data_IF_118087854286
#
_entry.id   IF_118087854286
#
_cell.length_a   1.000
_cell.length_b   1.000
_cell.length_c   1.000
_cell.angle_alpha   90.00
_cell.angle_beta   90.00
_cell.angle_gamma   90.00
#
_symmetry.space_group_name_H-M   'P 1'
#
loop_
_entity.id
_entity.type
_entity.pdbx_description
1 polymer ?
#
# COMPACT_ATOMS: atom_id res chain seq x y z
N UNK A 1 -3.79 -0.16 -18.22
CA UNK A 1 -3.22 -0.94 -19.27
C UNK A 1 -2.66 -0.32 -20.61
N UNK A 2 -3.80 -0.29 -21.22
CA UNK A 2 -3.01 0.03 -22.82
C UNK A 2 -2.27 1.60 -23.24
N UNK A 3 -2.54 2.65 -22.07
CA UNK A 3 -1.47 3.85 -22.28
C UNK A 3 -0.34 3.53 -21.69
N UNK A 4 -0.37 2.64 -20.68
CA UNK A 4 1.03 2.77 -19.69
C UNK A 4 1.91 1.67 -21.07
N UNK A 5 1.54 0.52 -21.13
CA UNK A 5 2.13 -0.35 -22.13
C UNK A 5 2.60 0.53 -23.79
N UNK A 6 1.92 1.79 -24.17
CA UNK A 6 2.61 2.20 -25.25
C UNK A 6 3.64 3.14 -24.57
N UNK A 7 3.31 3.97 -23.87
CA UNK A 7 4.59 4.52 -23.14
C UNK A 7 6.10 4.11 -23.20
N UNK A 8 5.56 2.57 -22.51
CA UNK A 8 6.87 1.66 -22.25
C UNK A 8 7.48 1.52 -23.72
N UNK A 9 6.47 1.00 -24.88
CA UNK A 9 7.10 0.62 -26.19
C UNK A 9 7.66 1.83 -26.68
N UNK A 10 7.00 3.41 -26.62
CA UNK A 10 7.31 4.28 -27.06
C UNK A 10 8.62 4.93 -26.62
N UNK A 11 9.31 4.75 -25.11
CA UNK A 11 10.42 5.11 -24.42
C UNK A 11 11.67 3.75 -25.16
N UNK A 12 11.08 2.62 -24.86
CA UNK A 12 12.24 1.42 -25.38
C UNK A 12 12.33 1.76 -26.87
N UNK A 13 11.24 2.24 -27.90
CA UNK A 13 12.03 2.28 -29.13
C UNK A 13 12.88 3.53 -29.10
N UNK A 14 12.82 5.11 -28.41
CA UNK A 14 13.60 6.11 -28.22
C UNK A 14 15.14 5.30 -27.81
N UNK A 15 15.17 4.36 -27.02
CA UNK A 15 16.30 4.12 -26.05
C UNK A 15 16.98 3.25 -27.25
N UNK A 16 16.29 2.14 -27.72
CA UNK A 16 16.76 1.65 -28.67
C UNK A 16 17.28 1.92 -30.23
N UNK A 17 17.06 3.36 -30.30
CA UNK A 17 16.86 3.95 -31.61
C UNK A 17 18.09 4.64 -30.87
N UNK A 18 18.36 5.50 -29.89
CA UNK A 18 19.65 5.88 -29.21
C UNK A 18 20.90 5.05 -29.26
N UNK A 19 20.51 3.89 -28.75
CA UNK A 19 21.73 2.74 -28.97
C UNK A 19 21.64 2.43 -30.30
N UNK A 20 20.81 2.36 -31.10
CA UNK A 20 21.36 1.77 -32.62
C UNK A 20 22.17 3.22 -33.25
N UNK A 21 21.66 4.72 -32.99
CA UNK A 21 22.75 5.52 -33.61
C UNK A 21 23.96 5.61 -32.66
N UNK A 22 23.75 5.17 -31.56
CA UNK A 22 25.63 4.88 -30.95
C UNK A 22 26.48 3.63 -31.63
N UNK A 23 25.36 2.34 -32.25
CA UNK A 23 26.06 1.25 -32.58
C UNK A 23 26.82 1.57 -34.37
N UNK A 24 25.86 2.93 -34.76
CA UNK A 24 26.08 3.22 -35.83
C UNK A 24 27.62 4.04 -36.28
N UNK A 25 27.93 4.95 -35.14
CA UNK A 25 28.70 5.52 -34.78
C UNK A 25 30.05 4.36 -34.62
N UNK A 26 29.94 3.65 -33.82
CA UNK A 26 30.89 3.06 -33.27
C UNK A 26 31.45 1.86 -34.39
N UNK A 27 30.97 1.20 -35.34
CA UNK A 27 31.27 0.54 -36.87
C UNK A 27 31.69 2.06 -37.41
N UNK A 28 31.86 3.42 -37.04
CA UNK A 28 32.18 4.50 -37.84
C UNK A 28 34.16 4.46 -37.99
N UNK A 29 34.54 3.81 -36.68
CA UNK A 29 36.00 3.75 -36.65
C UNK A 29 36.45 2.70 -38.35
N UNK A 30 35.70 1.99 -39.29
CA UNK A 30 36.55 1.26 -40.23
C UNK A 30 35.58 2.08 -40.93
N UNK A 31 34.82 2.79 -41.54
CA UNK A 31 34.39 3.75 -42.57
C UNK A 31 35.83 4.92 -42.87
N UNK A 32 36.46 5.24 -41.90
CA UNK A 32 37.03 6.71 -42.22
C UNK A 32 37.68 6.90 -42.94
N UNK A 33 38.24 5.97 -44.42
CA UNK A 33 39.33 6.01 -44.92
C UNK A 33 38.73 6.85 -46.45
N UNK A 34 36.78 7.09 -46.49
CA UNK A 34 36.61 7.91 -47.47
C UNK A 34 36.36 9.27 -47.64
N UNK A 35 36.99 9.98 -48.49
CA UNK A 35 36.59 11.68 -47.95
C UNK A 35 35.52 11.99 -48.89
N UNK A 36 34.51 11.44 -49.16
CA UNK A 36 33.15 11.78 -49.75
C UNK A 36 32.27 11.52 -48.32
N UNK A 37 32.60 10.59 -47.94
CA UNK A 37 30.98 9.99 -46.82
C UNK A 37 31.45 10.92 -45.56
N UNK A 38 32.25 11.61 -45.09
CA UNK A 38 33.07 12.07 -43.86
C UNK A 38 31.97 13.07 -43.54
N UNK A 39 32.11 14.06 -44.31
CA UNK A 39 31.02 15.26 -43.80
C UNK A 39 29.58 14.96 -43.32
N UNK A 40 29.03 14.08 -43.93
CA UNK A 40 27.62 13.47 -43.76
C UNK A 40 27.86 12.32 -42.37
N UNK A 41 28.77 11.21 -42.33
CA UNK A 41 28.96 10.96 -41.22
C UNK A 41 29.35 11.16 -39.72
N UNK A 42 30.41 12.51 -40.13
CA UNK A 42 30.34 13.25 -38.57
C UNK A 42 29.45 14.25 -38.59
N UNK A 43 28.27 14.85 -39.40
CA UNK A 43 27.18 15.16 -38.83
C UNK A 43 26.07 14.25 -38.31
N UNK A 44 26.01 13.28 -38.66
CA UNK A 44 25.20 12.12 -37.58
C UNK A 44 25.92 11.75 -36.52
N UNK A 45 27.37 11.93 -36.41
CA UNK A 45 28.03 11.74 -34.85
C UNK A 45 27.65 12.39 -34.08
N UNK A 46 28.04 14.00 -34.56
CA UNK A 46 27.65 15.01 -33.86
C UNK A 46 25.82 15.04 -33.80
N UNK A 47 25.12 15.13 -34.58
CA UNK A 47 23.56 14.42 -34.26
C UNK A 47 23.42 13.77 -32.93
N UNK A 48 24.10 12.41 -32.78
CA UNK A 48 24.03 11.85 -31.74
C UNK A 48 25.05 12.37 -30.64
N UNK A 49 26.12 12.76 -30.64
CA UNK A 49 25.91 13.39 -29.25
C UNK A 49 25.34 14.59 -29.07
N UNK A 50 24.67 15.17 -30.12
CA UNK A 50 23.48 16.14 -29.71
C UNK A 50 22.66 15.89 -28.93
N UNK A 51 22.35 14.58 -29.27
CA UNK A 51 20.79 13.59 -28.61
C UNK A 51 21.36 13.26 -27.46
N UNK A 52 22.79 13.04 -27.10
CA UNK A 52 23.21 12.41 -25.75
C UNK A 52 22.98 14.05 -24.46
N UNK A 53 23.50 15.09 -25.09
CA UNK A 53 23.66 16.51 -24.14
C UNK A 53 22.43 16.68 -24.13
N UNK A 54 20.88 16.48 -25.01
CA UNK A 54 19.96 16.75 -24.94
C UNK A 54 19.52 15.85 -23.65
N UNK A 55 19.90 14.51 -23.66
CA UNK A 55 19.01 13.73 -22.49
C UNK A 55 20.02 14.30 -21.56
N UNK A 56 21.17 14.41 -20.93
CA UNK A 56 21.48 15.13 -20.07
C UNK A 56 21.08 16.36 -19.58
N UNK A 57 20.84 16.98 -20.31
CA UNK A 57 19.92 18.69 -19.80
C UNK A 57 18.56 17.93 -19.01
N UNK A 58 18.07 17.16 -20.00
CA UNK A 58 16.73 16.53 -19.66
C UNK A 58 16.61 16.13 -18.00
N UNK A 59 18.20 15.18 -17.74
CA UNK A 59 18.24 14.56 -16.27
C UNK A 59 18.80 15.84 -15.40
N UNK A 60 19.51 17.04 -15.78
CA UNK A 60 19.65 17.74 -14.84
C UNK A 60 18.56 18.52 -14.67
N UNK A 61 17.14 18.66 -15.42
CA UNK A 61 16.25 19.27 -15.16
C UNK A 61 15.03 18.68 -14.38
N UNK A 62 15.24 17.01 -14.49
CA UNK A 62 14.31 16.72 -13.35
C UNK A 62 15.41 16.01 -12.36
N UNK A 63 16.17 16.22 -12.02
CA UNK A 63 17.26 15.62 -10.97
C UNK A 63 16.37 16.10 -9.49
N UNK A 64 16.40 17.25 -9.62
CA UNK A 64 15.81 17.55 -8.10
C UNK A 64 14.15 17.17 -8.06
N UNK A 65 13.76 16.96 -9.22
CA UNK A 65 12.05 15.94 -8.58
C UNK A 65 12.15 14.71 -8.24
N UNK A 66 13.01 13.91 -9.33
CA UNK A 66 13.64 12.54 -9.05
C UNK A 66 13.98 12.30 -7.19
N UNK A 67 15.01 13.00 -6.73
CA UNK A 67 15.18 13.17 -5.64
C UNK A 67 13.86 13.47 -4.35
N UNK A 68 13.44 14.16 -4.79
CA UNK A 68 12.38 14.65 -4.09
C UNK A 68 11.32 13.27 -4.14
N UNK A 69 10.98 13.05 -5.39
CA UNK A 69 10.55 11.96 -5.79
C UNK A 69 10.64 10.14 -4.86
N UNK A 70 11.94 10.77 -4.44
CA UNK A 70 12.82 9.38 -3.19
C UNK A 70 12.27 9.32 -2.09
N UNK A 71 12.09 10.86 -1.96
CA UNK A 71 12.15 10.97 -0.41
C UNK A 71 10.70 10.62 0.17
N UNK A 72 9.81 11.37 -1.20
CA UNK A 72 8.24 10.72 -0.98
C UNK A 72 7.90 9.63 -0.86
N UNK A 73 8.66 8.59 -1.55
CA UNK A 73 7.83 7.22 -2.12
C UNK A 73 8.86 6.45 -0.92
N UNK A 74 9.94 6.89 -0.34
CA UNK A 74 10.26 6.08 0.98
C UNK A 74 9.41 6.55 1.89
N UNK A 75 8.87 8.04 1.95
CA UNK A 75 7.70 8.12 3.25
C UNK A 75 6.29 7.62 3.13
N UNK A 76 5.89 6.93 2.07
CA UNK A 76 5.33 6.42 1.28
C UNK A 76 5.06 4.98 1.71
N UNK A 77 6.26 4.49 1.39
CA UNK A 77 6.02 3.37 1.86
C UNK A 77 6.62 3.38 3.24
N UNK A 78 6.61 3.71 4.27
CA UNK A 78 6.77 3.78 5.62
C UNK A 78 5.13 3.69 6.01
N UNK A 79 4.47 5.21 5.50
CA UNK A 79 3.09 4.92 5.54
C UNK A 79 2.08 3.94 5.42
N UNK A 80 2.51 3.47 4.16
CA UNK A 80 1.76 1.69 4.19
C UNK A 80 2.19 1.01 4.79
N UNK A 81 3.23 0.54 5.25
CA UNK A 81 3.92 -0.14 6.39
C UNK A 81 2.96 -0.02 7.46
N UNK A 82 2.96 0.96 7.89
CA UNK A 82 1.99 1.40 9.24
C UNK A 82 0.84 1.15 9.21
N UNK A 83 -0.21 1.82 7.88
CA UNK A 83 -1.09 1.32 7.63
C UNK A 83 -1.72 -0.06 7.79
N UNK A 84 -0.92 -0.80 6.93
CA UNK A 84 -0.88 -2.25 7.01
C UNK A 84 -0.69 -3.13 8.59
N UNK A 85 -0.11 -2.34 9.53
CA UNK A 85 0.10 -3.05 10.64
C UNK A 85 -1.26 -2.17 11.25
N UNK A 86 -2.08 -1.16 11.70
CA UNK A 86 -3.14 -0.67 12.11
C UNK A 86 -4.39 -1.01 11.70
N UNK A 87 -4.10 -1.65 10.10
CA UNK A 87 -5.11 -2.55 10.00
C UNK A 87 -5.62 -3.77 10.11
N UNK A 88 -4.12 -4.54 10.58
CA UNK A 88 -4.20 -5.84 11.31
C UNK A 88 -4.57 -5.76 12.81
N UNK A 89 -3.95 -4.81 13.63
CA UNK A 89 -4.26 -4.48 14.98
C UNK A 89 -5.87 -4.80 14.99
N UNK A 90 -6.45 -3.42 13.85
CA UNK A 90 -7.76 -3.36 14.08
C UNK A 90 -8.83 -4.75 13.78
N UNK A 91 -8.12 -5.47 13.24
CA UNK A 91 -8.72 -7.09 12.90
C UNK A 91 -8.99 -7.50 14.20
N UNK A 92 -7.69 -7.44 14.55
CA UNK A 92 -7.34 -8.58 15.86
C UNK A 92 -8.44 -8.03 16.85
N UNK A 93 -8.46 -6.53 16.92
CA UNK A 93 -9.68 -5.85 17.94
C UNK A 93 -10.80 -6.71 17.23
N UNK A 94 -11.74 -6.10 16.12
CA UNK A 94 -12.84 -6.45 15.86
C UNK A 94 -13.31 -7.94 16.49
N UNK A 95 -12.33 -8.99 15.73
CA UNK A 95 -12.52 -10.41 16.28
C UNK A 95 -12.53 -10.58 18.03
N UNK A 96 -11.47 -10.03 18.86
CA UNK A 96 -11.68 -10.11 19.98
C UNK A 96 -13.16 -9.53 20.56
N UNK A 97 -13.40 -8.10 20.35
CA UNK A 97 -14.95 -7.96 20.13
C UNK A 97 -16.00 -8.83 19.95
N UNK A 98 -15.95 -9.52 18.99
CA UNK A 98 -16.96 -10.27 18.31
C UNK A 98 -16.86 -11.54 19.34
N UNK A 99 -15.61 -12.37 19.73
CA UNK A 99 -15.81 -13.19 20.59
C UNK A 99 -16.50 -12.67 22.18
N UNK A 100 -16.16 -11.59 22.80
CA UNK A 100 -17.11 -11.19 23.74
C UNK A 100 -18.07 -10.58 23.52
N UNK A 101 -18.91 -10.55 22.90
CA UNK A 101 -20.29 -10.11 22.38
C UNK A 101 -21.09 -11.97 22.17
N UNK A 102 -20.21 -12.96 21.67
CA UNK A 102 -20.65 -14.08 21.25
C UNK A 102 -21.16 -15.02 22.92
N UNK A 103 -19.95 -14.26 24.05
CA UNK A 103 -19.68 -14.66 25.88
C UNK A 103 -20.91 -13.92 26.17
N UNK A 104 -21.05 -12.32 26.08
CA UNK A 104 -21.95 -11.95 26.37
C UNK A 104 -23.67 -12.39 26.31
N UNK A 105 -23.67 -12.94 25.12
CA UNK A 105 -25.11 -13.33 24.54
C UNK A 105 -25.27 -14.85 25.09
N UNK A 106 -24.16 -15.53 25.33
CA UNK A 106 -24.37 -16.99 25.74
C UNK A 106 -24.98 -16.46 27.49
N UNK A 107 -23.78 -15.87 28.21
CA UNK A 107 -24.29 -15.57 29.86
C UNK A 107 -26.19 -14.99 29.41
N UNK A 108 -26.37 -13.69 28.82
CA UNK A 108 -27.96 -13.24 28.91
C UNK A 108 -28.85 -14.26 28.18
N UNK A 109 -28.42 -15.32 27.71
CA UNK A 109 -29.30 -16.76 26.75
C UNK A 109 -29.38 -17.59 28.37
N UNK A 110 -28.40 -17.79 29.25
CA UNK A 110 -28.47 -18.34 30.53
C UNK A 110 -29.18 -17.92 31.85
N UNK A 111 -29.01 -16.69 31.82
CA UNK A 111 -29.44 -15.62 32.71
C UNK A 111 -30.82 -16.12 32.43
N UNK A 112 -31.49 -15.42 31.01
CA UNK A 112 -32.90 -15.42 30.77
C UNK A 112 -33.35 -17.12 31.21
N UNK A 113 -32.64 -18.01 31.07
CA UNK A 113 -33.61 -19.52 30.89
C UNK A 113 -33.17 -19.50 32.13
N UNK A 114 -32.57 -19.00 33.71
CA UNK A 114 -32.65 -19.07 35.05
C UNK A 114 -33.48 -18.41 35.42
N UNK A 115 -33.80 -17.04 34.97
CA UNK A 115 -35.20 -16.00 35.43
C UNK A 115 -36.57 -17.12 34.67
N UNK A 116 -36.61 -17.96 33.56
CA UNK A 116 -37.70 -18.68 33.49
C UNK A 116 -38.22 -19.88 34.31
N UNK A 117 -37.05 -20.53 34.83
CA UNK A 117 -36.67 -21.23 35.76
C UNK A 117 -37.29 -21.14 36.95
N UNK A 118 -37.21 -20.03 37.06
CA UNK A 118 -37.31 -19.35 39.04
C UNK A 118 -38.48 -18.65 39.14
N UNK A 119 -39.11 -18.61 38.07
CA UNK A 119 -40.74 -17.55 37.80
C UNK A 119 -41.87 -18.42 38.67
N UNK A 120 -42.09 -19.64 38.50
CA UNK A 120 -42.90 -20.13 39.34
C UNK A 120 -42.73 -19.62 40.57
N UNK A 121 -41.44 -20.80 41.26
CA UNK A 121 -40.89 -20.14 43.11
C UNK A 121 -41.51 -18.31 43.23
N UNK A 122 -41.05 -17.52 42.24
CA UNK A 122 -41.21 -16.15 42.43
C UNK A 122 -42.60 -15.93 42.93
N UNK A 123 -43.11 -16.59 41.73
CA UNK A 123 -45.17 -16.22 42.04
C UNK A 123 -45.50 -17.39 43.04
N UNK A 124 -44.80 -17.89 43.44
CA UNK A 124 -45.36 -18.96 44.53
C UNK A 124 -44.75 -18.26 46.16
N UNK A 125 -43.62 -17.21 45.78
CA UNK A 125 -43.45 -16.69 47.03
C UNK A 125 -43.88 -15.49 47.17
N UNK A 126 -44.30 -14.59 45.95
CA UNK A 126 -45.38 -13.68 46.18
C UNK A 126 -46.90 -13.88 46.82
N UNK A 127 -47.22 -15.41 45.85
CA UNK A 127 -48.24 -16.08 47.35
C UNK A 127 -48.45 -15.71 48.46
N UNK A 128 -46.79 -16.90 48.77
CA UNK A 128 -46.68 -16.98 50.15
C UNK A 128 -46.90 -15.42 51.00
N UNK A 129 -46.30 -14.98 50.40
CA UNK A 129 -45.97 -13.33 51.33
C UNK A 129 -47.58 -12.70 51.56
N UNK A 130 -48.67 -12.70 50.24
CA UNK A 130 -49.90 -12.73 50.40
C UNK A 130 -50.83 -13.20 51.31
N UNK A 131 -50.44 -14.59 51.46
CA UNK A 131 -51.21 -14.70 52.60
C UNK A 131 -50.86 -14.46 54.16
N UNK A 132 -49.64 -14.39 54.59
CA UNK A 132 -48.85 -14.06 55.37
C UNK A 132 -49.50 -12.24 55.71
N UNK A 133 -49.57 -11.76 54.86
CA UNK A 133 -49.89 -10.20 55.34
C UNK A 133 -51.00 -9.95 56.00
N UNK A 134 -52.27 -11.10 56.04
CA UNK A 134 -53.39 -11.04 56.93
C UNK A 134 -53.40 -11.55 58.27
N UNK A 135 -52.36 -11.98 58.47
CA UNK A 135 -51.93 -12.68 59.54
C UNK A 135 -50.90 -11.78 60.66
N UNK A 136 -50.60 -10.58 60.38
CA UNK A 136 -49.58 -9.62 60.71
C UNK A 136 -50.34 -9.11 62.08
N UNK A 137 -51.53 -8.75 61.99
CA UNK A 137 -52.36 -8.48 62.97
C UNK A 137 -52.30 -9.24 64.41
N UNK A 138 -52.79 -10.64 64.06
CA UNK A 138 -52.47 -11.44 65.11
C UNK A 138 -51.24 -11.86 65.15
N UNK A 139 -50.00 -11.99 64.50
CA UNK A 139 -48.43 -11.80 65.35
C UNK A 139 -48.41 -10.80 65.93
N UNK A 140 -48.54 -9.29 65.76
CA UNK A 140 -48.34 -8.41 67.11
C UNK A 140 -49.20 -8.89 68.17
N UNK A 141 -50.38 -9.16 68.14
CA UNK A 141 -51.20 -9.51 69.31
C UNK A 141 -50.72 -10.76 70.01
N UNK A 142 -50.17 -11.23 70.07
CA UNK A 142 -48.96 -12.98 70.32
C UNK A 142 -48.09 -12.07 70.73
N UNK A 143 -47.44 -11.21 69.97
CA UNK A 143 -46.18 -10.48 70.66
C UNK A 143 -46.57 -10.01 71.61
N UNK A 144 -47.86 -9.12 71.85
CA UNK A 144 -48.52 -7.91 73.12
C UNK A 144 -48.74 -9.50 74.60
N UNK A 145 -49.25 -10.05 73.97
CA UNK A 145 -50.01 -11.21 74.68
C UNK A 145 -48.66 -12.05 75.39
N UNK A 146 -47.65 -12.90 74.89
CA UNK A 146 -46.82 -13.73 75.16
C UNK A 146 -45.88 -12.32 76.16
N UNK A 147 -45.29 -11.31 76.09
CA UNK A 147 -44.84 -9.93 76.44
C UNK A 147 -45.61 -9.67 77.72
N UNK A 148 -46.79 -9.80 78.13
CA UNK A 148 -47.51 -9.48 79.35
C UNK A 148 -48.07 -7.97 79.36
N UNK A 149 -48.44 -7.38 77.68
CA UNK A 149 -48.86 -6.13 77.68
C UNK A 149 -50.48 -6.45 77.67
N UNK A 150 -50.96 -7.56 77.23
CA UNK A 150 -52.25 -8.13 77.32
C UNK A 150 -52.14 -9.41 78.20
N UNK A 151 -53.03 -9.03 79.36
CA UNK A 151 -53.43 -10.82 80.54
C UNK A 151 -54.14 -11.61 79.65
N UNK A 152 -55.02 -10.94 79.23
CA UNK A 152 -55.98 -11.87 78.34
C UNK A 152 -56.66 -11.86 77.18
N UNK A 153 -56.63 -12.92 76.12
CA UNK A 153 -56.89 -12.35 74.46
C UNK A 153 -57.96 -13.39 74.30
N UNK A 154 -59.08 -12.97 74.15
CA UNK A 154 -60.14 -13.77 73.55
C UNK A 154 -60.72 -14.95 74.62
N UNK A 155 -60.22 -14.93 76.30
CA UNK A 155 -60.52 -15.54 76.81
C UNK A 155 -59.59 -17.16 77.27
N UNK A 156 -58.25 -16.57 76.88
CA UNK A 156 -56.86 -17.34 76.81
C UNK A 156 -56.16 -16.62 77.69
N UNK A 157 -55.61 -17.59 78.64
CA UNK A 157 -54.17 -16.81 79.59
C UNK A 157 -53.12 -17.32 79.20
N UNK A 158 -52.84 -17.79 78.22
CA UNK A 158 -51.78 -18.14 77.63
C UNK A 158 -51.37 -18.01 76.11
N UNK A 159 -50.20 -17.14 75.94
CA UNK A 159 -50.33 -17.13 74.43
C UNK A 159 -50.32 -18.02 73.70
N UNK A 160 -49.56 -19.43 73.80
CA UNK A 160 -49.12 -20.59 72.92
C UNK A 160 -50.66 -21.14 73.02
N UNK A 161 -51.31 -21.36 73.90
CA UNK A 161 -52.90 -21.93 74.02
C UNK A 161 -53.71 -21.10 72.66
N UNK A 162 -53.86 -19.94 72.55
CA UNK A 162 -54.54 -18.43 71.78
C UNK A 162 -54.10 -19.01 70.23
N UNK A 163 -52.39 -19.02 70.66
CA UNK A 163 -51.89 -19.23 69.11
C UNK A 163 -52.31 -20.77 68.34
N UNK A 164 -52.15 -21.27 69.37
CA UNK A 164 -52.78 -23.01 68.52
C UNK A 164 -54.30 -23.19 68.19
N UNK A 165 -54.88 -21.84 69.23
CA UNK A 165 -56.30 -22.63 69.21
C UNK A 165 -57.36 -21.98 67.85
N UNK A 166 -56.00 -20.44 67.49
CA UNK A 166 -57.00 -18.93 67.15
C UNK A 166 -55.86 -19.02 65.92
N UNK A 167 -55.02 -18.44 65.96
CA UNK A 167 -53.90 -18.25 64.58
C UNK A 167 -53.47 -19.32 64.15
N UNK A 168 -53.16 -20.93 63.85
CA UNK A 168 -53.06 -21.77 63.31
C UNK A 168 -53.91 -22.12 62.26
N UNK A 169 -55.80 -22.48 62.43
CA UNK A 169 -56.32 -22.48 62.20
C UNK A 169 -57.27 -21.08 60.91
N UNK A 170 -56.48 -20.27 61.46
CA UNK A 170 -56.70 -19.37 60.68
C UNK A 170 -55.88 -19.01 59.77
N UNK A 171 -54.21 -19.27 59.58
CA UNK A 171 -53.46 -19.42 58.65
C UNK A 171 -53.43 -20.59 57.91
N UNK A 172 -54.11 -21.62 58.20
CA UNK A 172 -54.81 -23.14 57.64
C UNK A 172 -55.75 -22.34 56.82
N UNK A 173 -56.69 -21.93 56.69
CA UNK A 173 -57.65 -21.09 55.95
C UNK A 173 -57.34 -20.15 55.02
N UNK A 174 -56.06 -19.53 55.09
CA UNK A 174 -55.24 -19.04 53.96
C UNK A 174 -54.21 -20.03 53.21
N UNK A 175 -53.91 -21.26 53.67
CA UNK A 175 -53.27 -22.13 53.05
C UNK A 175 -51.89 -21.76 53.20
N UNK A 176 -51.83 -21.80 54.54
CA UNK A 176 -50.33 -21.07 55.30
C UNK A 176 -50.20 -22.53 56.41
N UNK A 177 -49.59 -23.60 56.04
CA UNK A 177 -49.51 -24.63 57.17
C UNK A 177 -48.03 -24.12 58.17
N UNK A 178 -48.84 -23.32 59.46
CA UNK A 178 -47.43 -23.39 60.34
C UNK A 178 -47.25 -24.68 61.10
N UNK A 179 -45.97 -25.14 61.13
CA UNK A 179 -45.32 -26.77 61.87
C UNK A 179 -45.71 -26.61 63.00
N UNK A 180 -46.26 -27.62 63.90
CA UNK A 180 -46.71 -28.06 65.57
C UNK A 180 -45.66 -27.78 66.02
N UNK A 181 -44.58 -28.07 65.73
CA UNK A 181 -43.12 -27.28 66.60
C UNK A 181 -42.86 -25.96 66.51
N UNK A 182 -43.61 -24.80 65.71
CA UNK A 182 -43.52 -23.82 65.92
C UNK A 182 -43.42 -22.98 67.64
N UNK A 183 -42.65 -22.65 68.21
CA UNK A 183 -42.70 -22.51 69.60
C UNK A 183 -43.03 -20.92 69.82
N UNK A 184 -42.38 -20.15 68.81
CA UNK A 184 -41.96 -18.36 68.84
C UNK A 184 -42.52 -18.37 67.22
N UNK A 185 -43.94 -17.59 67.28
CA UNK A 185 -44.59 -17.23 66.20
C UNK A 185 -43.78 -16.16 65.20
N UNK A 186 -44.11 -15.67 65.96
CA UNK A 186 -43.21 -14.14 65.39
C UNK A 186 -41.51 -13.86 64.51
N UNK A 187 -40.59 -14.86 65.15
CA UNK A 187 -39.98 -15.39 64.53
C UNK A 187 -39.91 -16.25 63.58
N UNK A 188 -40.78 -16.97 63.49
CA UNK A 188 -41.20 -17.58 62.18
C UNK A 188 -41.77 -17.18 60.93
N UNK A 189 -42.39 -16.87 61.23
CA UNK A 189 -43.11 -15.10 60.24
C UNK A 189 -42.29 -14.22 59.62
N UNK A 190 -41.33 -13.57 60.69
CA UNK A 190 -40.28 -12.89 60.28
C UNK A 190 -39.45 -13.33 59.23
N UNK A 191 -39.41 -14.86 59.95
CA UNK A 191 -37.95 -15.55 58.81
C UNK A 191 -39.09 -15.57 57.44
N UNK A 192 -39.84 -16.07 57.24
CA UNK A 192 -40.93 -16.65 56.14
C UNK A 192 -40.99 -15.20 55.37
N UNK A 193 -40.88 -14.06 56.03
CA UNK A 193 -41.16 -12.82 55.31
C UNK A 193 -39.80 -12.49 54.61
N UNK A 194 -38.96 -12.59 55.43
CA UNK A 194 -37.36 -12.30 54.73
C UNK A 194 -37.02 -13.15 54.15
N UNK A 195 -37.51 -14.19 54.06
CA UNK A 195 -36.82 -15.21 53.55
C UNK A 195 -37.91 -15.10 51.74
N UNK A 196 -38.78 -14.91 51.54
CA UNK A 196 -39.96 -14.81 50.73
C UNK A 196 -39.69 -13.16 49.77
N UNK A 197 -39.18 -11.94 51.01
CA UNK A 197 -38.47 -11.03 50.22
C UNK A 197 -37.21 -11.12 49.46
N UNK A 198 -36.93 -11.73 50.18
CA UNK A 198 -35.50 -12.38 49.61
C UNK A 198 -35.04 -12.86 48.40
N UNK A 199 -36.21 -13.77 47.91
CA UNK A 199 -36.70 -14.44 46.95
C UNK A 199 -36.79 -13.63 45.62
N UNK A 200 -37.82 -12.49 46.12
CA UNK A 200 -38.44 -11.59 45.13
C UNK A 200 -37.46 -10.87 44.38
N UNK A 201 -36.73 -10.55 45.53
CA UNK A 201 -36.15 -9.51 45.23
C UNK A 201 -34.71 -10.18 44.32
N UNK A 202 -34.08 -11.00 44.57
CA UNK A 202 -33.19 -11.79 43.62
C UNK A 202 -33.89 -11.87 42.31
N UNK A 203 -35.04 -12.32 42.07
CA UNK A 203 -35.46 -12.53 40.67
C UNK A 203 -35.99 -10.92 40.46
N UNK A 204 -36.13 -9.76 40.81
CA UNK A 204 -35.89 -8.92 40.25
C UNK A 204 -34.86 -8.17 40.03
N UNK A 205 -33.92 -8.56 40.77
CA UNK A 205 -32.38 -8.19 40.86
C UNK A 205 -32.09 -8.82 39.57
N UNK A 206 -32.53 -9.37 39.27
CA UNK A 206 -31.96 -10.54 37.91
C UNK A 206 -32.68 -9.92 36.68
N UNK A 207 -33.79 -9.91 36.67
CA UNK A 207 -34.61 -9.29 35.76
C UNK A 207 -33.97 -7.68 35.18
N UNK A 208 -33.24 -6.98 36.16
CA UNK A 208 -32.62 -5.65 35.84
C UNK A 208 -31.23 -5.75 35.52
N UNK A 209 -30.95 -7.23 35.82
CA UNK A 209 -29.12 -7.68 35.49
C UNK A 209 -29.49 -7.99 33.54
N UNK A 210 -30.59 -8.54 33.19
CA UNK A 210 -30.86 -8.86 31.93
C UNK A 210 -30.87 -8.35 30.92
N UNK A 211 -31.94 -6.82 31.70
CA UNK A 211 -32.38 -5.57 30.96
C UNK A 211 -30.97 -4.86 30.45
N UNK A 212 -29.80 -4.91 31.77
CA UNK A 212 -28.83 -3.86 31.48
C UNK A 212 -27.86 -4.64 30.64
N UNK A 213 -27.37 -6.24 30.35
CA UNK A 213 -27.21 -7.17 29.35
C UNK A 213 -27.67 -7.02 28.38
N UNK A 214 -29.09 -7.07 27.87
CA UNK A 214 -29.68 -6.88 26.50
C UNK A 214 -28.97 -5.56 25.97
N UNK A 215 -29.24 -4.25 26.57
CA UNK A 215 -28.33 -3.02 26.14
C UNK A 215 -27.20 -3.46 25.69
N UNK A 216 -26.17 -3.92 26.64
CA UNK A 216 -24.64 -4.37 26.49
C UNK A 216 -24.70 -4.84 24.92
N UNK A 217 -25.21 -6.16 24.71
CA UNK A 217 -25.58 -6.75 23.90
C UNK A 217 -25.70 -5.62 22.36
N UNK A 218 -26.42 -5.02 22.53
CA UNK A 218 -27.18 -3.92 21.61
C UNK A 218 -26.09 -2.98 21.12
N UNK A 219 -25.24 -2.61 22.18
CA UNK A 219 -24.29 -1.52 22.37
C UNK A 219 -23.02 -2.43 21.64
N UNK A 220 -22.79 -3.37 21.93
CA UNK A 220 -21.63 -4.24 21.29
C UNK A 220 -21.68 -4.53 19.66
N UNK A 221 -23.02 -4.82 19.44
CA UNK A 221 -23.26 -5.27 18.09
C UNK A 221 -22.94 -3.88 17.46
N UNK A 222 -23.26 -2.89 17.84
CA UNK A 222 -23.60 -1.38 16.78
C UNK A 222 -22.18 -1.00 16.81
N UNK A 223 -20.79 -1.18 17.94
CA UNK A 223 -19.53 -0.60 17.47
C UNK A 223 -19.04 -1.66 16.96
N UNK A 224 -19.36 -3.05 17.31
CA UNK A 224 -18.54 -4.14 15.85
C UNK A 224 -19.16 -3.60 14.23
N UNK A 225 -20.44 -3.23 14.34
CA UNK A 225 -20.88 -2.77 12.54
C UNK A 225 -20.23 -1.35 12.69
N UNK A 226 -19.57 -0.40 13.17
CA UNK A 226 -18.95 0.43 12.92
C UNK A 226 -17.25 0.70 13.08
N UNK A 227 -16.87 -0.66 13.35
CA UNK A 227 -15.79 -1.27 13.27
C UNK A 227 -14.77 -2.01 12.27
N UNK A 228 -16.40 -2.63 11.57
CA UNK A 228 -16.55 -3.21 10.26
C UNK A 228 -16.40 -2.30 9.03
N UNK A 229 -17.02 -1.32 9.36
CA UNK A 229 -16.75 -0.01 8.35
C UNK A 229 -15.18 0.64 8.26
N UNK A 230 -14.94 0.89 9.57
CA UNK A 230 -13.62 1.22 9.70
C UNK A 230 -12.85 0.69 8.76
N UNK A 231 -12.88 -0.98 9.19
CA UNK A 231 -12.26 -1.67 8.51
C UNK A 231 -12.38 -1.55 6.99
N UNK A 232 -13.27 -1.62 6.69
CA UNK A 232 -13.31 -1.33 5.19
C UNK A 232 -12.76 -0.24 4.22
N UNK A 233 -13.37 0.85 5.75
CA UNK A 233 -12.23 2.06 4.83
C UNK A 233 -10.98 1.52 4.74
N UNK A 234 -10.07 1.30 5.82
CA UNK A 234 -9.12 1.40 5.76
C UNK A 234 -8.31 0.28 5.02
N UNK A 235 -8.90 -0.52 4.17
CA UNK A 235 -8.68 -1.30 3.36
C UNK A 235 -8.58 -0.94 1.97
N UNK A 236 -9.20 0.10 1.70
CA UNK A 236 -9.53 0.79 0.50
C UNK A 236 -8.48 1.78 0.64
N UNK A 237 -8.21 3.16 1.68
CA UNK A 237 -7.52 3.64 1.82
C UNK A 237 -5.81 2.84 1.30
N UNK A 238 -5.34 1.46 2.42
CA UNK A 238 -4.45 1.03 1.85
C UNK A 238 -4.23 0.81 0.39
N UNK A 239 -5.28 0.09 0.03
CA UNK A 239 -5.01 0.05 -1.17
C UNK A 239 -4.76 1.17 -2.34
N UNK A 240 -5.51 2.33 -1.76
CA UNK A 240 -5.13 4.00 -2.48
C UNK A 240 -3.74 4.37 -2.72
N UNK A 241 -3.01 3.58 -1.51
CA UNK A 241 -1.79 4.49 -0.91
C UNK A 241 -0.56 3.45 -1.75
N UNK A 242 -1.20 1.94 -1.85
CA UNK A 242 -0.50 0.88 -2.43
C UNK A 242 -0.42 1.63 -4.23
N UNK A 243 -1.35 1.72 -4.62
CA UNK A 243 -1.52 2.28 -6.20
C UNK A 243 -0.56 3.75 -6.29
N UNK A 244 -0.89 4.54 -5.49
CA UNK A 244 0.48 5.76 -5.56
C UNK A 244 1.73 5.22 -5.37
N UNK A 245 1.98 4.78 -4.60
CA UNK A 245 3.49 3.59 -3.99
C UNK A 245 3.84 2.97 -5.58
N UNK A 246 2.90 2.29 -6.28
CA UNK A 246 2.95 1.65 -7.69
C UNK A 246 3.22 2.89 -8.96
N UNK A 247 2.72 4.00 -8.99
CA UNK A 247 2.67 4.82 -9.58
C UNK A 247 4.02 5.65 -9.26
N UNK A 248 4.51 5.99 -8.18
CA UNK A 248 5.39 6.75 -7.90
C UNK A 248 6.75 5.97 -8.31
N UNK A 249 7.05 4.35 -7.85
CA UNK A 249 7.67 4.06 -8.19
C UNK A 249 7.81 3.85 -9.96
N UNK A 250 7.06 4.00 -10.59
CA UNK A 250 7.43 4.32 -12.08
C UNK A 250 7.99 5.72 -12.68
N UNK A 251 7.20 6.62 -11.79
CA UNK A 251 7.58 8.51 -12.18
C UNK A 251 9.78 7.75 -11.93
N UNK A 252 9.83 7.40 -10.95
CA UNK A 252 11.36 7.27 -10.24
C UNK A 252 11.87 6.49 -11.42
N UNK A 253 11.76 5.23 -11.87
CA UNK A 253 12.25 4.34 -12.91
C UNK A 253 12.57 5.09 -14.21
N UNK A 254 11.50 5.97 -14.73
CA UNK A 254 11.65 6.60 -15.76
C UNK A 254 13.15 7.34 -15.90
N UNK A 255 13.49 8.52 -14.34
CA UNK A 255 14.73 8.60 -14.54
C UNK A 255 15.60 7.66 -14.56
N UNK A 256 15.66 6.99 -13.71
CA UNK A 256 16.80 5.70 -13.59
C UNK A 256 17.07 5.10 -15.39
N UNK A 257 16.10 5.04 -15.87
CA UNK A 257 16.18 4.92 -17.27
C UNK A 257 17.11 5.94 -17.54
N UNK A 258 16.89 6.96 -17.95
CA UNK A 258 17.10 7.91 -18.41
C UNK A 258 19.13 7.69 -17.61
N UNK A 259 19.17 7.12 -16.89
CA UNK A 259 20.65 7.20 -16.47
C UNK A 259 21.47 6.06 -17.03
N UNK A 260 20.80 5.50 -17.47
CA UNK A 260 20.73 4.40 -17.46
C UNK A 260 21.62 4.37 -19.26
N UNK A 261 20.61 4.83 -19.78
CA UNK A 261 20.61 4.91 -21.39
C UNK A 261 22.02 6.38 -21.49
N UNK A 262 22.03 7.25 -20.77
CA UNK A 262 23.04 8.29 -20.61
C UNK A 262 24.52 7.66 -20.33
N UNK A 263 24.30 6.69 -19.74
CA UNK A 263 25.60 5.75 -19.05
C UNK A 263 26.21 4.97 -20.17
N UNK A 264 25.09 4.24 -20.98
CA UNK A 264 25.59 3.67 -21.80
C UNK A 264 26.10 4.79 -23.41
N UNK A 265 25.33 5.50 -23.45
CA UNK A 265 25.82 6.43 -24.63
C UNK A 265 27.26 6.98 -24.25
N UNK A 266 27.47 6.94 -22.94
CA UNK A 266 28.95 7.67 -22.27
C UNK A 266 30.18 6.63 -22.62
N UNK A 267 29.76 5.22 -22.17
CA UNK A 267 30.08 4.03 -22.35
C UNK A 267 31.19 3.23 -23.56
N UNK A 268 29.64 3.90 -24.76
CA UNK A 268 29.52 3.77 -26.47
C UNK A 268 30.53 5.06 -26.76
N UNK A 269 30.87 6.30 -26.52
CA UNK A 269 31.77 7.02 -26.88
C UNK A 269 32.88 6.86 -26.47
N UNK A 270 33.32 6.05 -25.15
CA UNK A 270 34.41 5.81 -24.68
C UNK A 270 35.45 4.70 -25.22
N UNK A 271 34.01 3.87 -26.09
CA UNK A 271 34.74 2.70 -26.42
C UNK A 271 35.60 3.05 -27.88
N UNK A 272 35.64 3.93 -28.05
CA UNK A 272 35.75 4.42 -29.61
C UNK A 272 37.60 4.11 -29.72
N UNK A 273 38.10 3.80 -30.74
CA UNK A 273 39.25 3.20 -30.42
C UNK A 273 40.07 4.16 -31.25
N UNK A 274 41.25 4.48 -31.12
CA UNK A 274 42.45 4.89 -32.03
C UNK A 274 42.43 4.93 -32.78
N UNK A 275 42.79 5.96 -34.27
CA UNK A 275 42.99 5.21 -35.60
C UNK A 275 44.37 5.79 -35.93
N UNK A 276 44.56 4.93 -37.32
CA UNK A 276 45.71 5.92 -37.51
C UNK A 276 45.01 6.59 -39.09
N UNK A 277 45.00 8.59 -39.14
CA UNK A 277 44.85 9.14 -39.74
C UNK A 277 45.63 8.83 -40.86
N UNK A 278 45.38 8.68 -42.28
CA UNK A 278 45.87 9.22 -43.57
C UNK A 278 46.00 10.37 -44.32
N UNK A 279 46.57 11.75 -43.93
CA UNK A 279 46.24 12.60 -44.64
C UNK A 279 46.43 12.63 -46.34
N UNK A 280 46.53 11.62 -47.09
CA UNK A 280 46.55 11.56 -48.44
C UNK A 280 48.29 12.38 -48.90
N UNK A 281 48.95 12.76 -47.97
CA UNK A 281 50.39 13.03 -48.09
C UNK A 281 51.21 11.90 -48.21
N UNK A 282 50.89 10.90 -47.52
CA UNK A 282 52.03 10.05 -47.14
C UNK A 282 52.54 10.51 -45.18
N UNK A 283 51.96 11.13 -44.67
CA UNK A 283 51.82 11.20 -43.39
C UNK A 283 50.59 10.56 -42.71
N UNK A 284 50.98 9.82 -41.77
CA UNK A 284 50.26 8.86 -40.91
C UNK A 284 50.02 9.72 -39.41
N UNK A 285 48.83 9.76 -39.22
CA UNK A 285 48.87 10.55 -37.36
C UNK A 285 47.73 9.63 -36.80
N UNK A 286 48.46 9.16 -36.00
CA UNK A 286 47.54 8.58 -34.83
C UNK A 286 46.67 9.54 -34.15
N UNK A 287 45.74 9.36 -34.45
CA UNK A 287 43.83 10.19 -33.50
C UNK A 287 44.01 8.97 -32.25
N UNK A 288 44.01 9.81 -31.18
CA UNK A 288 43.63 9.19 -30.07
C UNK A 288 42.09 8.81 -29.89
N UNK A 289 42.06 7.69 -29.34
CA UNK A 289 40.65 7.58 -28.76
C UNK A 289 39.45 8.49 -27.68
N UNK A 290 38.65 8.46 -28.08
CA UNK A 290 38.04 9.40 -26.92
C UNK A 290 38.41 8.89 -25.73
N UNK A 291 38.71 7.59 -25.11
CA UNK A 291 38.94 7.49 -23.48
C UNK A 291 40.62 8.23 -23.12
N UNK A 292 41.39 8.10 -24.30
CA UNK A 292 42.67 8.84 -24.45
C UNK A 292 42.32 10.34 -24.34
N UNK A 293 41.66 10.96 -24.87
CA UNK A 293 41.29 12.27 -24.91
C UNK A 293 40.65 12.54 -23.57
N UNK A 294 40.28 11.78 -22.91
CA UNK A 294 39.60 11.88 -21.27
C UNK A 294 40.32 11.88 -20.45
N UNK A 295 41.31 10.92 -20.35
CA UNK A 295 42.69 10.63 -19.07
C UNK A 295 43.72 11.95 -19.70
N UNK A 296 43.64 12.37 -20.98
CA UNK A 296 44.78 13.38 -20.95
C UNK A 296 44.05 14.71 -20.37
N UNK A 297 43.28 14.94 -20.33
CA UNK A 297 42.34 16.16 -19.95
C UNK A 297 41.75 16.20 -18.46
N UNK A 298 41.38 14.98 -17.78
CA UNK A 298 40.96 14.70 -16.62
C UNK A 298 41.84 13.66 -15.60
N UNK A 299 42.97 13.15 -16.36
CA UNK A 299 43.60 11.92 -15.36
C UNK A 299 42.48 10.64 -15.45
N UNK A 300 43.76 9.71 -14.85
CA UNK A 300 43.62 8.58 -15.21
C UNK A 300 42.03 8.13 -14.04
N UNK A 301 41.82 8.64 -13.05
CA UNK A 301 40.40 8.95 -12.35
C UNK A 301 38.79 9.11 -12.55
N UNK A 302 39.23 9.07 -13.73
CA UNK A 302 37.94 10.23 -14.44
C UNK A 302 36.57 8.78 -14.73
N UNK A 303 35.65 9.33 -14.15
CA UNK A 303 34.48 8.14 -14.24
C UNK A 303 32.84 9.18 -14.48
N UNK A 304 32.39 8.36 -15.45
CA UNK A 304 30.85 9.21 -15.76
C UNK A 304 30.04 8.92 -14.22
N UNK A 305 30.51 8.55 -13.43
CA UNK A 305 29.57 7.89 -12.29
C UNK A 305 30.17 8.71 -11.13
N UNK A 306 29.24 9.82 -10.42
CA UNK A 306 28.99 10.17 -9.50
C UNK A 306 29.88 9.56 -8.06
N UNK A 307 30.79 9.93 -7.72
CA UNK A 307 31.99 9.23 -6.20
C UNK A 307 31.37 9.78 -5.10
N UNK A 308 31.13 8.77 -3.98
CA UNK A 308 30.66 9.37 -2.90
C UNK A 308 32.02 9.70 -2.12
N UNK A 309 32.16 9.98 -0.82
CA UNK A 309 33.47 10.88 -0.41
C UNK A 309 34.47 9.51 0.26
N UNK A 310 34.12 8.44 0.16
CA UNK A 310 35.38 6.75 -0.11
C UNK A 310 35.32 6.42 -1.31
N UNK A 311 34.99 7.30 -2.37
CA UNK A 311 35.57 7.11 -3.76
C UNK A 311 34.82 5.92 -4.37
N UNK A 312 33.55 5.46 -3.53
CA UNK A 312 32.52 4.41 -3.75
C UNK A 312 31.36 5.02 -5.43
N UNK A 313 31.03 4.09 -5.70
CA UNK A 313 29.55 5.35 -6.85
C UNK A 313 28.69 5.12 -6.13
N UNK A 314 28.07 6.66 -6.00
CA UNK A 314 26.98 7.34 -5.02
C UNK A 314 25.95 5.90 -6.32
N UNK A 315 25.05 5.44 -5.01
CA UNK A 315 23.54 4.44 -5.45
C UNK A 315 22.35 5.73 -4.52
N UNK A 316 21.36 6.19 -5.42
CA UNK A 316 20.13 6.56 -4.91
C UNK A 316 19.01 5.73 -5.29
N UNK A 317 18.55 4.75 -4.75
CA UNK A 317 16.76 4.42 -4.74
C UNK A 317 17.39 2.88 -5.32
N UNK A 318 18.79 2.29 -5.32
CA UNK A 318 19.52 1.16 -6.00
C UNK A 318 19.63 1.48 -7.23
N UNK A 319 19.35 2.83 -8.03
CA UNK A 319 20.51 3.32 -9.11
C UNK A 319 21.68 4.04 -8.78
N UNK A 320 22.95 3.49 -10.10
CA UNK A 320 23.80 4.62 -9.93
C UNK A 320 24.30 5.73 -10.39
N UNK A 321 24.36 6.53 -9.88
CA UNK A 321 24.01 8.01 -9.58
C UNK A 321 25.27 8.45 -11.07
N UNK A 322 24.52 9.75 -12.08
CA UNK A 322 25.72 9.66 -12.89
C UNK A 322 26.04 11.47 -12.36
N UNK A 323 27.46 11.08 -12.60
CA UNK A 323 28.30 12.54 -13.00
C UNK A 323 27.91 13.79 -14.19
N UNK A 324 26.59 14.25 -14.31
CA UNK A 324 26.20 14.87 -15.51
C UNK A 324 27.67 15.58 -16.06
N UNK A 325 28.60 16.21 -15.46
CA UNK A 325 29.21 17.00 -15.86
C UNK A 325 30.23 16.24 -16.62
N UNK A 326 30.86 14.91 -15.84
CA UNK A 326 31.31 14.37 -16.75
C UNK A 326 31.18 14.00 -17.90
N UNK A 327 29.96 13.34 -17.98
CA UNK A 327 29.07 12.78 -18.99
C UNK A 327 29.02 14.05 -20.01
N UNK A 328 28.94 15.31 -20.16
CA UNK A 328 28.84 16.06 -20.98
C UNK A 328 30.84 16.07 -21.38
N UNK A 329 31.57 15.88 -20.63
CA UNK A 329 33.16 16.05 -21.29
C UNK A 329 33.42 14.74 -21.82
N UNK A 330 32.14 13.73 -21.73
CA UNK A 330 32.67 12.51 -23.31
C UNK A 330 32.02 13.03 -24.27
N UNK A 331 30.61 13.44 -24.28
CA UNK A 331 30.39 14.53 -25.43
C UNK A 331 31.13 15.14 -26.19
N UNK A 332 32.14 16.46 -25.08
CA UNK A 332 32.96 16.75 -25.62
C UNK A 332 34.02 16.21 -26.27
N UNK A 333 34.45 15.50 -25.56
CA UNK A 333 35.52 14.46 -26.38
C UNK A 333 35.26 13.81 -27.48
N UNK A 334 34.17 13.08 -27.66
CA UNK A 334 33.28 12.76 -29.20
C UNK A 334 33.57 14.00 -29.45
N UNK A 335 33.04 15.12 -29.62
CA UNK A 335 33.15 15.84 -31.11
C UNK A 335 34.88 16.38 -31.21
N UNK A 336 35.44 16.52 -30.59
CA UNK A 336 36.89 16.69 -30.77
C UNK A 336 37.59 15.48 -31.48
N UNK A 337 37.35 13.82 -31.02
CA UNK A 337 37.13 13.08 -32.01
C UNK A 337 36.88 13.10 -33.56
N UNK A 338 35.74 13.40 -33.47
CA UNK A 338 34.87 13.26 -34.97
C UNK A 338 35.53 14.84 -35.55
N UNK A 339 36.22 15.67 -35.30
CA UNK A 339 36.47 16.79 -35.94
C UNK A 339 38.00 16.49 -36.36
N UNK A 340 38.80 15.71 -35.29
CA UNK A 340 39.76 15.00 -36.17
C UNK A 340 40.06 14.08 -37.06
N UNK A 341 38.31 13.45 -37.04
CA UNK A 341 37.82 12.72 -38.25
C UNK A 341 37.42 13.45 -39.43
N UNK A 342 37.29 14.57 -39.13
CA UNK A 342 36.95 15.31 -40.67
C UNK A 342 38.09 15.61 -41.65
N UNK A 343 39.23 15.29 -41.35
CA UNK A 343 40.37 15.57 -41.90
C UNK A 343 41.08 14.77 -42.74
N UNK A 344 40.37 13.29 -41.76
CA UNK A 344 41.12 11.91 -42.86
C UNK A 344 41.19 11.29 -44.16
N UNK A 345 41.44 10.60 -44.95
CA UNK A 345 41.29 10.06 -46.27
C UNK A 345 40.84 8.31 -46.37
N UNK A 346 40.02 8.52 -47.29
CA UNK A 346 38.92 7.14 -47.09
C UNK A 346 39.66 6.07 -48.67
N UNK A 347 39.47 4.79 -47.94
CA UNK A 347 39.95 4.01 -48.87
C UNK A 347 38.90 3.11 -49.48
N UNK A 348 39.11 2.25 -50.46
CA UNK A 348 37.88 1.92 -51.39
C UNK A 348 37.21 0.70 -50.90
N UNK A 349 37.89 0.37 -49.30
CA UNK A 349 37.30 -1.05 -49.29
C UNK A 349 36.15 -1.10 -48.16
N UNK A 350 36.07 0.41 -47.38
CA UNK A 350 35.32 0.77 -46.80
C UNK A 350 33.93 1.12 -47.23
N UNK A 351 33.92 1.33 -48.60
CA UNK A 351 32.70 1.61 -49.01
C UNK A 351 31.48 0.50 -49.11
N UNK A 352 31.47 -1.05 -48.79
CA UNK A 352 31.10 -1.75 -48.64
C UNK A 352 30.53 -2.03 -47.61
N UNK A 353 31.04 -1.77 -46.90
CA UNK A 353 30.18 -1.26 -45.10
C UNK A 353 29.07 -0.39 -44.80
N UNK A 354 29.43 0.40 -45.64
CA UNK A 354 28.62 1.99 -45.24
C UNK A 354 27.11 1.89 -45.99
N UNK A 355 26.97 0.48 -46.64
CA UNK A 355 24.94 0.65 -47.06
C UNK A 355 24.81 -0.20 -45.43
N UNK A 356 25.01 -0.65 -44.73
CA UNK A 356 25.08 -1.52 -43.61
C UNK A 356 25.30 -0.32 -42.31
N UNK A 357 26.13 0.35 -42.28
CA UNK A 357 25.81 1.29 -41.30
C UNK A 357 24.77 2.19 -41.93
N UNK A 358 24.83 2.74 -42.51
CA UNK A 358 23.59 3.86 -43.11
C UNK A 358 21.87 3.27 -42.86
N UNK A 359 21.95 2.47 -43.16
CA UNK A 359 21.00 1.43 -43.18
C UNK A 359 20.29 1.50 -41.35
N UNK A 360 21.57 1.24 -40.44
CA UNK A 360 21.45 1.38 -39.27
C UNK A 360 20.99 2.61 -38.42
N UNK A 361 21.57 3.64 -39.35
CA UNK A 361 21.16 4.92 -38.81
C UNK A 361 19.61 5.21 -39.58
N UNK A 362 19.64 4.76 -40.36
CA UNK A 362 18.01 5.44 -41.16
C UNK A 362 16.69 4.22 -39.93
N UNK A 363 17.34 2.91 -39.26
CA UNK A 363 16.32 2.14 -38.49
C UNK A 363 16.56 2.93 -37.45
N UNK A 364 17.62 3.56 -37.23
CA UNK A 364 17.76 4.08 -35.84
C UNK A 364 16.45 5.46 -35.99
N UNK A 365 16.68 6.28 -36.70
CA UNK A 365 15.87 7.39 -36.89
C UNK A 365 14.42 6.84 -36.74
N UNK A 366 14.13 6.36 -37.97
CA UNK A 366 13.10 5.74 -38.02
C UNK A 366 12.61 4.92 -36.28
N UNK A 367 13.13 4.76 -35.16
CA UNK A 367 12.31 4.87 -34.19
C UNK A 367 12.43 5.49 -33.60
N UNK A 368 13.24 6.48 -33.74
CA UNK A 368 13.29 7.71 -32.49
C UNK A 368 11.53 8.62 -33.27
N UNK A 369 11.56 8.17 -34.72
CA UNK A 369 10.23 8.62 -35.03
C UNK A 369 9.29 8.11 -34.90
N UNK A 370 9.23 7.02 -34.37
CA UNK A 370 8.16 5.94 -34.37
C UNK A 370 7.71 6.27 -32.87
N UNK A 371 9.03 6.60 -32.01
CA UNK A 371 8.42 6.82 -30.52
C UNK A 371 7.91 7.79 -30.02
N UNK A 372 8.20 9.07 -30.83
CA UNK A 372 7.97 10.66 -31.09
C UNK A 372 5.84 10.09 -30.97
N UNK A 373 5.70 9.42 -32.15
CA UNK A 373 4.65 9.47 -33.06
C UNK A 373 3.60 8.49 -31.82
N UNK A 374 4.34 7.46 -30.84
CA UNK A 374 3.77 6.89 -29.59
C UNK A 374 3.67 7.52 -28.32
N UNK A 375 4.38 8.49 -27.88
CA UNK A 375 4.58 9.35 -26.86
C UNK A 375 3.34 10.73 -27.65
N UNK A 376 3.51 10.94 -28.47
CA UNK A 376 1.91 11.80 -29.62
C UNK A 376 0.53 11.30 -29.63
N UNK A 377 0.87 9.45 -29.17
CA UNK A 377 -0.34 8.82 -29.20
C UNK A 377 -1.28 8.77 -27.74
N UNK A 378 -0.05 8.36 -27.10
CA UNK A 378 -0.43 8.37 -25.22
C UNK A 378 -1.28 10.18 -25.27
N UNK A 379 -0.30 10.88 -25.42
CA UNK A 379 -0.62 12.16 -25.22
C UNK A 379 -2.32 12.91 -25.59
N UNK A 380 -2.74 12.38 -26.59
CA UNK A 380 -3.98 12.30 -27.68
C UNK A 380 -4.79 11.43 -27.16
N UNK A 381 -4.48 10.33 -26.79
CA UNK A 381 -4.69 9.46 -25.91
C UNK A 381 -5.91 10.37 -24.51
N UNK A 382 -4.91 10.92 -23.83
CA UNK A 382 -5.11 11.78 -23.07
C UNK A 382 -5.96 12.83 -22.14
N UNK A 383 -6.28 13.22 -23.70
CA UNK A 383 -6.62 14.70 -24.08
C UNK A 383 -8.32 14.26 -24.76
N UNK A 384 -8.64 13.12 -24.55
CA UNK A 384 -9.56 12.58 -25.38
C UNK A 384 -9.84 12.23 -26.84
N UNK A 385 -9.03 12.31 -27.37
CA UNK A 385 -8.74 12.13 -28.75
C UNK A 385 -8.10 10.78 -29.52
N UNK A 386 -9.16 10.15 -29.41
CA UNK A 386 -9.18 8.60 -29.52
C UNK A 386 -8.85 8.21 -31.04
N UNK A 387 -9.55 9.01 -31.94
CA UNK A 387 -9.59 9.05 -33.54
C UNK A 387 -7.97 9.23 -34.03
N UNK A 388 -7.50 11.10 -33.85
CA UNK A 388 -6.31 10.95 -33.81
C UNK A 388 -5.16 10.29 -33.42
N UNK A 389 -5.39 9.35 -32.44
CA UNK A 389 -4.08 9.03 -31.58
C UNK A 389 -3.92 7.91 -31.48
N UNK A 390 -4.99 7.37 -32.82
CA UNK A 390 -4.76 5.55 -33.22
C UNK A 390 -4.15 6.15 -34.82
N UNK A 391 -4.63 6.99 -35.25
CA UNK A 391 -3.62 7.25 -36.39
C UNK A 391 -1.89 7.73 -36.31
N UNK A 392 -1.58 8.51 -35.08
CA UNK A 392 -0.60 8.44 -34.43
C UNK A 392 0.28 6.83 -34.09
N UNK A 393 -0.84 6.22 -33.64
CA UNK A 393 -0.03 4.79 -33.32
C UNK A 393 -0.21 4.00 -34.03
N UNK A 394 -0.76 4.03 -34.97
CA UNK A 394 -0.49 3.15 -36.89
C UNK A 394 0.72 3.62 -37.45
N UNK A 395 0.82 5.19 -37.67
CA UNK A 395 2.13 5.60 -37.95
C UNK A 395 3.46 5.08 -37.27
N UNK A 396 3.38 4.99 -36.03
CA UNK A 396 4.47 4.35 -34.98
C UNK A 396 4.55 3.29 -35.15
N UNK A 397 3.98 2.25 -35.41
CA UNK A 397 3.66 0.69 -35.45
C UNK A 397 4.24 0.64 -37.20
N UNK A 398 4.14 1.23 -38.06
CA UNK A 398 4.29 1.04 -39.14
C UNK A 398 6.07 1.77 -39.84
N UNK A 399 6.45 2.53 -38.83
CA UNK A 399 7.38 3.01 -39.12
C UNK A 399 8.31 2.38 -37.98
N UNK A 400 8.28 1.70 -37.17
CA UNK A 400 8.80 0.58 -36.14
C UNK A 400 9.01 -0.56 -37.13
N UNK A 401 8.32 -0.88 -37.67
CA UNK A 401 8.43 -2.25 -38.70
C UNK A 401 8.91 -2.15 -39.44
N UNK A 402 9.28 -1.27 -40.62
CA UNK A 402 9.93 -0.55 -41.56
C UNK A 402 11.94 -0.72 -41.06
N UNK A 403 11.78 0.27 -39.55
CA UNK A 403 13.17 0.18 -38.91
C UNK A 403 13.62 -1.14 -38.84
N UNK A 404 12.54 -2.24 -37.99
CA UNK A 404 13.38 -3.39 -37.91
C UNK A 404 13.43 -4.72 -39.27
N UNK A 405 12.64 -4.31 -40.30
CA UNK A 405 13.09 -4.86 -41.79
C UNK A 405 14.26 -4.40 -41.99
N UNK A 406 14.77 -3.16 -42.17
CA UNK A 406 15.64 -2.66 -42.78
C UNK A 406 17.07 -3.30 -41.57
N UNK A 407 16.54 -3.52 -40.16
CA UNK A 407 17.75 -3.66 -39.29
C UNK A 407 18.27 -5.31 -39.67
N UNK A 408 17.05 -6.13 -39.85
CA UNK A 408 17.15 -7.32 -39.98
C UNK A 408 18.47 -7.63 -41.70
N UNK A 409 17.40 -7.13 -42.14
CA UNK A 409 18.03 -6.97 -43.61
C UNK A 409 19.95 -6.68 -43.71
N UNK A 410 20.36 -5.54 -43.06
CA UNK A 410 22.45 -5.45 -42.63
C UNK A 410 22.24 -6.30 -41.53
N UNK A 411 21.96 -7.29 -40.87
CA UNK A 411 22.35 -8.18 -40.17
C UNK A 411 22.81 -9.41 -40.61
N UNK A 412 22.23 -9.59 -42.12
CA UNK A 412 22.14 -10.69 -42.51
C UNK A 412 22.98 -11.12 -43.99
N UNK A 413 23.87 -9.69 -44.17
CA UNK A 413 25.25 -9.65 -45.55
C UNK A 413 26.38 -9.69 -44.39
#
# INVERSE_FOLDING_TARGET
MKKVLLTIISVCLIAASIFGLFAGVSSFSDIMNVKEYKEKDAEEGLESIDTLDAGLDQLQENEGTYLAGVDTYTAGLIAYSEGKSTLSAGYAAYYAGKKQLEEGKAQYAAGKKQIEDNTAAYNEGKATLAKIEPLMPYVNQYVEFRDGTIANLAGFSNAQAWFVSVVRPIAAKQGLAIPDDVTDLPAYIQQMVADGKAQLKQYEDGLVQLAEAEKAIAAGEAQLRDAEKQLAQGENDLAAGGNQLADGKKQLNTFEDGCAQVAAGCELLMSQPAYMNDEGNGDKKMCPSVADILKERYGDNFSIWELDDNGEVRVVNGCQYLNLENCRAVGQAGRDYISVYQTAAVTKEVMGRLGVVAAMLLASVLGLIAGLFGILSVIRISKGKIVPASVCGIISAVIAAAGNVIGMLTGYT
#
